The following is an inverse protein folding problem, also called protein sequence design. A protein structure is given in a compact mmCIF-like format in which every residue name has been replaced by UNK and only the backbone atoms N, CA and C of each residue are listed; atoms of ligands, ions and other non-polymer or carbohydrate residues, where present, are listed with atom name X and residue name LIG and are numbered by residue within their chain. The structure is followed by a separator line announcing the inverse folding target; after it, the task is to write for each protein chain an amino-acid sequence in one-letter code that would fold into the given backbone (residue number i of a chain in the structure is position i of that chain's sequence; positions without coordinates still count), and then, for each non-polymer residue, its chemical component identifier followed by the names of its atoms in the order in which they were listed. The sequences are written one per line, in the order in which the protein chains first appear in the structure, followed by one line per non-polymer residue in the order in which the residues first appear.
data_IF_261538462668
#
_entry.id   IF_261538462668
#
_cell.length_a   1.000
_cell.length_b   1.000
_cell.length_c   1.000
_cell.angle_alpha   90.00
_cell.angle_beta   90.00
_cell.angle_gamma   90.00
#
_symmetry.space_group_name_H-M   'P 1'
#
loop_
_entity.id
_entity.type
_entity.pdbx_description
1 polymer ?
#
# COMPACT_ATOMS: atom_id res chain seq x y z
N UNK A 1 7.05 36.45 -22.88
CA UNK A 1 8.02 35.37 -22.07
C UNK A 1 7.00 34.04 -21.23
N UNK A 2 6.91 32.99 -22.03
CA UNK A 2 6.22 31.81 -20.88
C UNK A 2 6.51 31.40 -20.36
N UNK A 3 6.02 31.40 -18.34
CA UNK A 3 7.19 31.49 -17.47
C UNK A 3 6.74 29.58 -17.52
N UNK A 4 7.67 29.35 -17.38
CA UNK A 4 7.64 27.16 -17.28
C UNK A 4 7.05 26.94 -15.92
N UNK A 5 5.98 26.29 -16.15
CA UNK A 5 5.23 25.97 -14.53
C UNK A 5 6.09 25.34 -13.77
N UNK A 6 6.31 25.33 -12.60
CA UNK A 6 6.49 25.23 -11.84
C UNK A 6 6.85 24.06 -11.36
N UNK A 7 7.72 23.09 -11.51
CA UNK A 7 7.61 21.38 -10.72
C UNK A 7 7.19 21.49 -9.45
N UNK A 8 6.04 20.59 -9.87
CA UNK A 8 4.81 20.20 -8.92
C UNK A 8 5.61 18.61 -8.11
N UNK A 9 5.81 19.21 -6.80
CA UNK A 9 6.40 18.11 -5.84
C UNK A 9 5.27 17.72 -4.90
N UNK A 10 6.17 16.78 -4.38
CA UNK A 10 5.31 15.59 -3.61
C UNK A 10 5.56 15.26 -2.10
N UNK A 11 4.86 15.33 -1.54
CA UNK A 11 5.52 13.93 -0.07
C UNK A 11 4.73 12.75 -0.61
N UNK A 12 4.93 11.49 0.32
CA UNK A 12 4.55 10.66 0.44
C UNK A 12 3.82 9.95 1.64
N UNK A 13 2.53 9.29 1.36
CA UNK A 13 2.19 8.56 2.55
C UNK A 13 1.68 7.16 1.95
N UNK A 14 1.11 6.36 2.99
CA UNK A 14 0.67 4.73 2.82
C UNK A 14 -0.67 4.76 3.33
N UNK A 15 -1.50 4.56 2.86
CA UNK A 15 -2.73 4.26 3.15
C UNK A 15 -2.77 2.88 3.26
N UNK A 16 -3.38 2.68 4.10
CA UNK A 16 -3.48 0.73 5.09
C UNK A 16 -4.46 0.26 4.01
N UNK A 17 -4.41 -0.67 3.50
CA UNK A 17 -5.35 -1.77 3.33
C UNK A 17 -6.37 -1.58 4.19
N UNK A 18 -7.74 -1.92 4.09
CA UNK A 18 -8.87 -1.83 4.31
C UNK A 18 -10.18 -3.07 3.81
N UNK A 19 -11.15 -3.14 4.58
CA UNK A 19 -12.36 -3.58 3.64
C UNK A 19 -12.96 -2.77 3.69
N UNK A 20 -13.95 -2.68 2.38
CA UNK A 20 -14.86 -1.70 2.27
C UNK A 20 -15.65 -2.54 2.06
N UNK A 21 -17.12 -2.44 2.18
CA UNK A 21 -17.87 -3.42 1.57
C UNK A 21 -17.60 -4.95 1.89
N UNK A 22 -17.68 -5.96 0.63
CA UNK A 22 -17.39 -7.12 0.60
C UNK A 22 -15.14 -7.36 0.17
N UNK A 23 -15.12 -6.20 -0.39
CA UNK A 23 -14.01 -5.90 -1.11
C UNK A 23 -12.25 -5.21 -0.16
N UNK A 24 -11.48 -6.10 -0.51
CA UNK A 24 -10.30 -5.92 0.18
C UNK A 24 -9.43 -4.54 -1.13
N UNK A 25 -9.66 -3.43 -0.62
CA UNK A 25 -8.63 -2.28 -0.45
C UNK A 25 -7.45 -2.39 0.13
N UNK A 26 -6.49 -3.06 -0.91
CA UNK A 26 -4.91 -3.13 -1.27
C UNK A 26 -4.42 -1.91 -0.33
N UNK A 27 -3.10 -1.85 0.15
CA UNK A 27 -2.14 -0.97 0.72
C UNK A 27 -1.69 -0.40 -0.54
N UNK A 28 -2.12 0.75 -0.25
CA UNK A 28 -1.14 2.12 -1.74
C UNK A 28 -0.56 3.40 -1.20
N UNK A 29 1.02 3.46 -2.00
CA UNK A 29 0.89 5.18 -1.70
C UNK A 29 0.15 6.26 -2.50
N UNK A 30 -0.20 7.39 -1.06
CA UNK A 30 -0.61 7.93 -1.69
C UNK A 30 0.35 9.31 -1.90
N UNK A 31 0.35 10.62 -3.01
CA UNK A 31 0.91 11.56 -3.07
C UNK A 31 0.21 13.13 -2.43
N UNK A 32 0.87 13.98 -1.24
CA UNK A 32 0.31 14.65 -0.97
C UNK A 32 1.18 15.93 -1.92
N UNK A 33 0.33 16.68 -2.75
CA UNK A 33 1.06 18.26 -3.34
C UNK A 33 1.60 18.92 -2.31
N UNK A 34 2.99 19.15 -2.38
CA UNK A 34 3.47 20.52 -1.96
C UNK A 34 2.90 21.67 -2.10
N UNK A 35 2.34 22.75 -1.61
CA UNK A 35 2.07 23.90 -1.60
C UNK A 35 3.12 25.21 -1.17
N UNK A 36 3.79 24.51 -0.10
CA UNK A 36 4.92 26.00 0.15
C UNK A 36 6.21 25.16 0.91
N UNK A 37 6.99 25.44 0.59
CA UNK A 37 8.77 25.34 1.45
C UNK A 37 9.25 26.69 2.15
N UNK A 38 9.22 25.92 3.42
CA UNK A 38 9.89 27.47 4.07
C UNK A 38 11.68 26.39 4.93
N UNK A 39 12.16 27.05 5.36
CA UNK A 39 13.41 26.87 5.66
C UNK A 39 13.02 26.00 7.16
N UNK A 40 12.12 25.99 7.93
CA UNK A 40 11.61 24.83 8.79
C UNK A 40 10.50 23.90 8.70
N UNK A 41 9.53 24.10 7.46
CA UNK A 41 8.52 23.44 7.47
C UNK A 41 8.16 23.16 6.20
N UNK A 42 7.44 21.77 5.41
CA UNK A 42 7.33 21.51 4.03
C UNK A 42 5.59 21.63 4.46
N UNK A 43 4.66 22.08 3.76
CA UNK A 43 3.07 22.34 3.69
C UNK A 43 2.80 21.70 2.25
N UNK A 44 1.55 20.80 2.65
CA UNK A 44 1.24 20.06 2.23
C UNK A 44 -0.26 19.65 1.83
N UNK A 45 -0.95 19.33 0.92
CA UNK A 45 -2.25 19.03 1.26
C UNK A 45 -2.93 17.49 1.13
N UNK A 46 -3.52 16.77 1.55
CA UNK A 46 -3.96 15.54 1.84
C UNK A 46 -5.27 15.61 1.33
N UNK A 47 -5.36 15.07 -0.14
CA UNK A 47 -6.50 15.86 -1.12
C UNK A 47 -7.74 14.85 -0.63
N UNK A 48 -7.61 13.50 -0.32
CA UNK A 48 -8.54 12.52 0.32
C UNK A 48 -9.06 12.12 1.27
N UNK A 49 -9.36 13.35 2.29
CA UNK A 49 -9.89 12.89 3.61
C UNK A 49 -10.87 14.38 3.94
N UNK A 50 -11.47 14.06 2.81
CA UNK A 50 -12.45 15.82 2.74
C UNK A 50 -12.47 16.88 3.22
N UNK A 51 -11.67 16.72 4.03
CA UNK A 51 -11.24 18.54 4.83
C UNK A 51 -9.62 18.88 4.26
N UNK A 52 -10.05 20.24 3.39
CA UNK A 52 -9.17 20.96 2.28
C UNK A 52 -8.09 21.85 3.72
N UNK A 53 -8.01 20.76 4.70
CA UNK A 53 -6.49 21.19 6.04
C UNK A 53 -5.30 21.33 5.38
N UNK A 54 -4.62 22.47 5.03
CA UNK A 54 -3.16 22.78 4.91
C UNK A 54 -2.63 21.63 6.13
N UNK A 55 -1.53 20.97 5.64
CA UNK A 55 -0.54 20.53 6.72
C UNK A 55 0.48 20.63 6.69
N UNK A 56 1.49 20.81 7.57
CA UNK A 56 3.02 20.34 7.82
C UNK A 56 3.66 19.67 8.23
N UNK A 57 4.69 19.27 7.58
CA UNK A 57 5.90 18.51 8.86
C UNK A 57 7.28 19.72 8.80
N UNK A 58 7.72 19.12 9.60
CA UNK A 58 9.42 19.82 9.68
C UNK A 58 10.18 19.23 8.82
N UNK A 59 10.93 20.14 7.98
CA UNK A 59 11.88 19.78 7.15
C UNK A 59 12.84 19.65 6.79
N UNK A 60 13.57 19.74 7.79
CA UNK A 60 15.17 19.79 8.80
C UNK A 60 14.86 17.65 8.90
N UNK A 61 13.76 17.63 9.75
CA UNK A 61 13.66 15.99 10.00
C UNK A 61 13.80 15.31 8.78
N UNK A 62 12.51 15.58 8.04
CA UNK A 62 12.03 14.91 6.85
C UNK A 62 13.46 15.25 5.63
N UNK A 63 14.16 15.97 5.77
CA UNK A 63 15.42 15.78 4.71
C UNK A 63 16.04 15.06 5.35
N UNK A 64 16.60 15.15 6.95
CA UNK A 64 17.38 14.22 7.32
C UNK A 64 17.08 12.88 7.34
N UNK A 65 16.14 12.28 7.66
CA UNK A 65 15.41 10.78 8.10
C UNK A 65 14.57 10.36 6.83
N UNK A 66 14.40 11.39 5.73
CA UNK A 66 13.80 11.00 4.62
C UNK A 66 12.41 10.77 5.13
N UNK A 67 11.64 10.63 6.42
CA UNK A 67 10.19 10.34 7.00
C UNK A 67 10.38 11.92 7.85
N UNK A 68 9.16 11.32 8.14
CA UNK A 68 8.73 12.17 9.45
C UNK A 68 6.82 11.14 9.82
N UNK A 69 7.56 11.12 11.31
CA UNK A 69 5.61 10.76 12.02
C UNK A 69 5.41 11.92 12.55
N UNK A 70 4.28 12.07 12.11
CA UNK A 70 2.89 13.15 13.01
C UNK A 70 2.07 12.43 13.97
N UNK A 71 2.74 12.58 14.90
CA UNK A 71 2.23 12.54 16.35
C UNK A 71 0.37 12.76 16.53
N UNK A 72 0.38 13.80 15.45
CA UNK A 72 -1.37 14.21 16.21
C UNK A 72 -2.21 13.42 14.83
N UNK A 73 -1.49 12.64 14.16
CA UNK A 73 -2.47 11.93 13.23
C UNK A 73 -3.36 10.98 13.74
N UNK A 74 -3.96 10.71 13.38
CA UNK A 74 -5.40 9.34 13.61
C UNK A 74 -4.74 8.04 12.53
N UNK A 75 -4.11 7.18 13.58
CA UNK A 75 -3.73 6.11 13.31
C UNK A 75 -4.36 5.64 11.33
N UNK A 76 -5.18 6.11 11.43
CA UNK A 76 -5.88 5.83 10.03
C UNK A 76 -5.41 6.79 8.93
N UNK A 77 -5.32 7.81 9.06
CA UNK A 77 -4.46 8.92 8.32
C UNK A 77 -3.50 8.31 7.55
N UNK A 78 -3.25 8.69 6.15
CA UNK A 78 -2.40 8.14 5.27
C UNK A 78 -1.06 9.35 5.10
N UNK A 79 -1.13 10.10 6.21
CA UNK A 79 0.16 11.17 6.63
C UNK A 79 -0.05 11.06 7.80
N UNK A 80 -0.13 9.80 8.54
CA UNK A 80 0.59 9.44 10.00
C UNK A 80 1.95 10.03 10.01
N UNK A 81 2.67 8.90 8.34
CA UNK A 81 3.94 8.93 7.99
C UNK A 81 4.39 9.46 6.85
N UNK A 82 5.07 10.46 6.92
CA UNK A 82 5.32 10.95 5.76
C UNK A 82 6.86 10.87 5.28
N UNK A 83 6.76 10.35 3.71
CA UNK A 83 7.56 10.23 3.09
C UNK A 83 8.66 11.37 2.10
N UNK A 84 9.53 11.62 2.01
CA UNK A 84 10.08 12.48 0.92
C UNK A 84 9.98 11.94 -0.06
N UNK A 85 10.68 10.72 -0.30
CA UNK A 85 10.68 10.00 -1.44
C UNK A 85 9.44 8.93 -1.79
N UNK A 86 8.91 8.39 -2.77
CA UNK A 86 8.24 7.49 -2.94
C UNK A 86 8.45 6.18 -2.33
N UNK A 87 7.96 5.67 -1.45
CA UNK A 87 8.27 4.55 -0.78
C UNK A 87 7.95 3.61 -1.45
N UNK A 88 8.75 2.08 -1.42
CA UNK A 88 8.64 1.12 -2.04
C UNK A 88 7.34 -0.26 -0.97
N UNK A 89 6.50 -0.21 -1.75
CA UNK A 89 5.93 -1.00 -1.18
C UNK A 89 6.00 -1.92 -1.85
N UNK A 90 5.96 -3.39 -0.86
CA UNK A 90 6.41 -5.09 -0.84
C UNK A 90 4.95 -5.47 -0.85
N UNK A 91 4.28 -5.14 -1.67
CA UNK A 91 3.07 -6.11 -2.06
C UNK A 91 3.91 -7.63 -2.18
N UNK A 92 3.01 -8.15 -1.30
CA UNK A 92 2.72 -9.34 -1.14
C UNK A 92 2.01 -10.05 -2.35
N UNK A 93 3.53 -10.79 -3.36
CA UNK A 93 2.91 -11.25 -4.53
C UNK A 93 1.53 -11.96 -4.46
N UNK A 94 0.46 -12.05 -5.40
CA UNK A 94 -1.10 -12.35 -5.37
C UNK A 94 -0.62 -13.81 -5.75
N UNK A 95 -1.26 -14.94 -4.45
CA UNK A 95 -0.88 -16.36 -4.63
C UNK A 95 -1.30 -16.23 -5.89
N UNK A 96 -0.03 -17.24 -6.93
CA UNK A 96 0.16 -18.19 -7.97
C UNK A 96 -0.96 -19.04 -8.38
N UNK A 97 -2.55 -19.14 -8.27
CA UNK A 97 -3.50 -19.64 -8.93
C UNK A 97 -3.07 -21.11 -9.21
N UNK A 98 -2.08 -20.81 -10.48
CA UNK A 98 -1.94 -21.73 -11.62
C UNK A 98 -0.72 -22.99 -10.84
N UNK A 99 -0.11 -21.92 -10.27
CA UNK A 99 1.34 -22.61 -9.61
C UNK A 99 0.56 -24.14 -8.41
N UNK A 100 -0.36 -23.38 -7.29
CA UNK A 100 -1.60 -24.12 -6.17
C UNK A 100 -1.93 -25.20 -6.98
N UNK A 101 -2.51 -24.65 -8.25
CA UNK A 101 -3.24 -26.03 -8.75
C UNK A 101 -2.32 -27.00 -9.27
N UNK A 102 -1.31 -26.97 -9.68
CA UNK A 102 -0.28 -27.80 -10.24
C UNK A 102 0.41 -28.74 -9.28
N UNK A 103 0.45 -27.88 -8.00
CA UNK A 103 0.97 -28.87 -6.89
C UNK A 103 -0.22 -29.67 -6.07
N UNK A 104 -1.35 -28.94 -6.51
CA UNK A 104 -2.35 -30.07 -6.07
C UNK A 104 -2.47 -31.14 -6.70
N UNK A 105 -2.32 -30.91 -8.17
CA UNK A 105 -2.20 -32.13 -9.04
C UNK A 105 -0.88 -33.32 -9.03
N UNK A 106 0.15 -32.59 -8.43
CA UNK A 106 1.14 -33.27 -7.91
C UNK A 106 0.69 -34.23 -7.03
N UNK A 107 0.38 -33.68 -5.85
CA UNK A 107 0.35 -34.43 -4.39
C UNK A 107 -0.73 -35.31 -4.47
N UNK A 108 -1.42 -35.76 -5.82
CA UNK A 108 -2.16 -36.55 -6.10
C UNK A 108 -1.72 -38.14 -5.89
N UNK A 109 -2.51 -38.62 -5.40
CA UNK A 109 -2.09 -40.49 -5.13
C UNK A 109 -2.28 -41.17 -6.19
N UNK A 110 -3.20 -41.23 -6.98
CA UNK A 110 -2.88 -41.71 -8.70
C UNK A 110 -1.75 -41.06 -9.24
N UNK A 111 -0.73 -40.02 -8.78
CA UNK A 111 0.49 -39.18 -8.80
C UNK A 111 1.78 -39.81 -8.13
N UNK A 112 1.63 -40.86 -7.61
CA UNK A 112 2.26 -40.72 -6.33
C UNK A 112 2.53 -40.27 -4.93
N UNK A 113 1.79 -38.94 -4.97
CA UNK A 113 1.59 -38.30 -3.64
C UNK A 113 0.65 -39.36 -2.62
N UNK A 114 0.92 -38.40 -1.49
CA UNK A 114 -0.36 -39.33 -0.58
C UNK A 114 -1.84 -38.42 -0.23
N UNK A 115 -2.76 -38.90 0.21
CA UNK A 115 -4.18 -37.91 0.52
C UNK A 115 -3.85 -37.21 1.60
N UNK A 116 -2.99 -37.52 2.39
CA UNK A 116 -2.99 -35.80 3.22
C UNK A 116 -1.85 -34.50 2.23
N UNK A 117 -0.76 -35.11 1.61
CA UNK A 117 -0.37 -33.98 0.97
C UNK A 117 -1.61 -33.04 -0.10
N UNK A 118 -2.53 -34.36 -0.65
CA UNK A 118 -3.52 -33.45 -1.26
C UNK A 118 -4.38 -33.09 -0.98
N UNK A 119 -4.84 -33.44 0.77
CA UNK A 119 -5.75 -32.94 1.40
C UNK A 119 -5.20 -31.32 1.97
N UNK A 120 -3.99 -31.29 2.19
CA UNK A 120 -2.94 -30.16 2.27
C UNK A 120 -3.00 -28.97 0.84
N UNK A 121 -2.63 -29.38 0.09
CA UNK A 121 -2.51 -28.86 -1.15
C UNK A 121 -3.97 -28.10 -1.64
N UNK A 122 -4.96 -29.02 -1.60
CA UNK A 122 -6.23 -28.15 -1.50
C UNK A 122 -6.45 -27.27 -0.66
N UNK A 123 -6.33 -27.30 0.34
CA UNK A 123 -6.52 -26.19 1.42
C UNK A 123 -5.64 -25.11 1.12
N UNK A 124 -4.87 -25.08 0.63
CA UNK A 124 -4.32 -24.00 0.58
C UNK A 124 -4.64 -23.59 -1.17
N UNK A 125 -5.06 -23.90 -2.12
CA UNK A 125 -5.54 -23.83 -3.28
C UNK A 125 -6.91 -23.01 -2.78
N UNK A 126 -7.69 -23.75 -2.17
CA UNK A 126 -9.44 -23.37 -1.86
C UNK A 126 -9.08 -21.96 -1.08
N UNK A 127 -7.52 -22.02 0.03
CA UNK A 127 -8.32 -20.61 0.58
C UNK A 127 -7.65 -19.44 -0.24
N UNK A 128 -6.67 -19.85 -1.13
CA UNK A 128 -6.08 -18.27 -2.52
C UNK A 128 -6.92 -18.36 -3.02
N UNK A 129 -8.02 -19.34 -3.58
CA UNK A 129 -8.84 -19.07 -4.60
C UNK A 129 -10.08 -18.15 -4.01
N UNK A 130 -10.46 -18.54 -2.89
CA UNK A 130 -11.41 -17.52 -1.58
C UNK A 130 -10.73 -15.85 -2.27
N UNK A 131 -9.44 -15.67 -1.52
CA UNK A 131 -9.41 -15.00 -1.90
C UNK A 131 -9.15 -13.82 -2.76
N UNK A 132 -9.22 -14.46 -3.76
CA UNK A 132 -9.27 -14.35 -5.17
C UNK A 132 -9.98 -13.86 -5.53
N UNK A 133 -11.06 -14.86 -5.40
CA UNK A 133 -12.77 -14.63 -5.70
C UNK A 133 -13.43 -13.49 -5.02
N UNK A 134 -13.37 -13.02 -3.78
CA UNK A 134 -13.38 -11.32 -3.17
C UNK A 134 -13.27 -10.64 -4.13
N UNK A 135 -12.53 -10.40 -5.13
CA UNK A 135 -11.63 -9.18 -6.08
C UNK A 135 -12.57 -9.27 -7.48
N UNK A 136 -13.78 -9.41 -7.61
CA UNK A 136 -14.54 -9.69 -8.70
C UNK A 136 -15.74 -8.67 -8.51
#
# INVERSE_FOLDING_TARGET
MSAAPAPIEYLYGIEAGHEFGNDWIPTRVIRFRITKKTPRRVYYLPREFGRLQERFVDRAVLERDGEVWRKSAGWWEPDIRVYLNEPVLETAAAPDLGALKAAMAAAHPDRGGTDEEFIAARRRYEQARARAGTQQ
#
